data_IF_004131327169
#
_entry.id   IF_004131327169
#
_cell.length_a   1.000
_cell.length_b   1.000
_cell.length_c   1.000
_cell.angle_alpha   90.00
_cell.angle_beta   90.00
_cell.angle_gamma   90.00
#
_symmetry.space_group_name_H-M   'P 1'
#
loop_
_entity.id
_entity.type
_entity.pdbx_description
1 polymer ?
#
# COMPACT_ATOMS: atom_id res chain seq x y z
N UNK A 1 19.76 7.63 -34.34
CA UNK A 1 19.59 6.85 -32.76
C UNK A 1 20.09 5.73 -32.88
N UNK A 2 20.82 5.00 -31.83
CA UNK A 2 21.58 3.89 -31.99
C UNK A 2 20.52 2.77 -31.37
N UNK A 3 20.85 1.69 -32.00
CA UNK A 3 20.10 0.51 -31.70
C UNK A 3 19.88 0.36 -30.42
N UNK A 4 21.17 0.77 -29.45
CA UNK A 4 20.68 0.46 -27.87
C UNK A 4 20.10 1.32 -27.30
N UNK A 5 19.55 2.75 -27.76
CA UNK A 5 19.24 3.84 -27.25
C UNK A 5 17.44 3.53 -27.43
N UNK A 6 17.08 3.05 -28.84
CA UNK A 6 15.88 2.38 -29.12
C UNK A 6 15.57 1.18 -28.49
N UNK A 7 16.27 0.42 -27.81
CA UNK A 7 15.75 -0.48 -27.15
C UNK A 7 15.25 -0.15 -25.31
N UNK A 8 16.23 0.82 -25.26
CA UNK A 8 16.30 1.35 -23.65
C UNK A 8 14.71 2.22 -23.74
N UNK A 9 15.03 2.80 -24.30
CA UNK A 9 13.24 3.83 -25.30
C UNK A 9 11.88 2.47 -24.37
N UNK A 10 12.57 1.57 -25.19
CA UNK A 10 10.98 0.50 -25.18
C UNK A 10 10.90 0.05 -24.02
N UNK A 11 12.19 -0.09 -22.96
CA UNK A 11 11.61 -0.53 -21.65
C UNK A 11 11.52 0.34 -20.82
N UNK A 12 11.96 1.96 -20.83
CA UNK A 12 11.77 2.87 -19.90
C UNK A 12 10.74 2.73 -18.95
N UNK A 13 9.54 2.21 -19.36
CA UNK A 13 8.46 2.65 -18.51
C UNK A 13 8.24 1.54 -17.96
N UNK A 14 8.34 0.03 -18.25
CA UNK A 14 8.77 -1.15 -17.13
C UNK A 14 9.92 -0.72 -16.11
N UNK A 15 11.11 -0.54 -16.28
CA UNK A 15 12.18 -0.19 -15.74
C UNK A 15 11.59 1.06 -14.61
N UNK A 16 11.08 1.97 -14.63
CA UNK A 16 10.34 2.81 -13.64
C UNK A 16 9.59 2.16 -12.79
N UNK A 17 8.50 1.36 -13.27
CA UNK A 17 7.54 0.78 -12.80
C UNK A 17 8.72 -0.11 -11.17
N UNK A 18 9.21 -0.89 -12.05
CA UNK A 18 10.02 -1.85 -11.08
C UNK A 18 10.96 -1.05 -9.99
N UNK A 19 11.44 0.09 -10.87
CA UNK A 19 12.11 0.69 -9.82
C UNK A 19 11.22 1.03 -8.69
N UNK A 20 10.37 1.64 -8.77
CA UNK A 20 9.39 2.19 -7.67
C UNK A 20 9.09 1.26 -6.76
N UNK A 21 8.50 -0.27 -7.71
CA UNK A 21 8.37 -1.26 -6.96
C UNK A 21 9.34 -1.51 -5.44
N UNK A 22 10.47 -1.61 -6.21
CA UNK A 22 11.90 -2.08 -5.23
C UNK A 22 11.97 -1.04 -4.15
N UNK A 23 11.55 0.21 -4.96
CA UNK A 23 11.87 1.20 -3.45
C UNK A 23 11.02 1.49 -2.54
N UNK A 24 9.36 1.11 -3.15
CA UNK A 24 8.45 1.15 -1.99
C UNK A 24 8.38 -0.49 -1.15
N UNK A 25 8.58 -1.52 -1.68
CA UNK A 25 8.50 -2.97 -1.25
C UNK A 25 9.98 -3.32 0.02
N UNK A 26 10.94 -2.42 -0.09
CA UNK A 26 12.67 -3.39 0.32
C UNK A 26 12.26 -2.40 1.82
N UNK A 27 11.96 -0.95 1.43
CA UNK A 27 11.95 -0.50 3.20
C UNK A 27 10.82 -0.68 3.62
N UNK A 28 9.92 -0.88 2.97
CA UNK A 28 8.41 -1.33 3.88
C UNK A 28 8.38 -2.34 4.71
N UNK A 29 8.73 -3.69 3.70
CA UNK A 29 8.39 -4.82 4.27
C UNK A 29 9.43 -6.06 3.88
N UNK A 30 10.64 -5.45 3.00
CA UNK A 30 11.62 -6.53 2.67
C UNK A 30 12.13 -7.27 3.45
N UNK A 31 12.73 -6.67 4.45
CA UNK A 31 13.63 -7.26 6.01
C UNK A 31 12.49 -8.61 6.05
N UNK A 32 11.62 -8.77 5.80
CA UNK A 32 10.53 -9.90 6.47
C UNK A 32 9.77 -10.81 5.86
N UNK A 33 10.30 -10.53 4.41
CA UNK A 33 10.10 -11.52 3.27
C UNK A 33 10.78 -12.60 2.33
N UNK A 34 10.87 -13.46 1.91
CA UNK A 34 11.26 -14.45 1.11
C UNK A 34 12.39 -13.39 0.19
N UNK A 35 13.99 -14.04 -0.05
CA UNK A 35 14.49 -13.09 -0.67
C UNK A 35 14.27 -12.88 -1.98
N UNK A 36 13.43 -13.43 -3.05
CA UNK A 36 12.63 -13.47 -4.30
C UNK A 36 11.26 -12.94 -4.04
N UNK A 37 10.98 -12.26 -3.08
CA UNK A 37 9.86 -11.44 -3.17
C UNK A 37 9.99 -10.42 -3.67
N UNK A 38 10.79 -9.51 -3.53
CA UNK A 38 10.73 -8.60 -4.12
C UNK A 38 10.83 -8.34 -6.00
N UNK A 39 11.12 -9.52 -6.77
CA UNK A 39 11.68 -9.94 -7.67
C UNK A 39 9.66 -10.18 -8.34
N UNK A 40 8.68 -10.96 -7.67
CA UNK A 40 7.95 -11.36 -7.10
C UNK A 40 6.58 -9.60 -7.50
N UNK A 41 7.17 -9.11 -6.27
CA UNK A 41 6.13 -8.10 -6.54
C UNK A 41 6.59 -6.89 -7.51
N UNK A 42 7.76 -6.52 -8.04
CA UNK A 42 8.05 -5.73 -8.96
C UNK A 42 6.76 -6.40 -10.45
N UNK A 43 7.03 -8.13 -10.93
CA UNK A 43 6.40 -8.38 -11.70
C UNK A 43 4.84 -8.19 -11.74
N UNK A 44 4.45 -8.23 -10.50
CA UNK A 44 3.03 -7.83 -9.92
C UNK A 44 2.45 -6.34 -10.19
N UNK A 45 3.44 -5.68 -9.85
CA UNK A 45 3.66 -3.72 -10.13
C UNK A 45 3.45 -3.48 -11.59
N UNK A 46 4.27 -4.27 -12.54
CA UNK A 46 4.23 -4.16 -13.68
C UNK A 46 2.84 -4.48 -14.44
N UNK A 47 2.31 -5.33 -14.00
CA UNK A 47 1.09 -5.91 -14.06
C UNK A 47 -0.13 -5.82 -13.94
N UNK A 48 -0.40 -4.60 -12.96
CA UNK A 48 -1.30 -4.33 -12.45
C UNK A 48 -1.55 -2.76 -12.35
N UNK A 49 -0.35 -2.39 -12.59
CA UNK A 49 -0.52 -0.60 -13.07
C UNK A 49 -1.15 -0.38 -14.57
N UNK A 50 -1.10 -1.15 -15.09
CA UNK A 50 -1.76 -1.29 -16.26
C UNK A 50 -3.19 -1.54 -16.26
N UNK A 51 -3.89 -1.92 -15.34
CA UNK A 51 -5.10 -1.70 -15.01
C UNK A 51 -5.75 -0.22 -14.33
N UNK A 52 -4.95 0.55 -13.86
CA UNK A 52 -5.41 1.88 -13.16
C UNK A 52 -6.36 2.45 -14.13
N UNK A 53 -5.84 2.77 -15.32
CA UNK A 53 -6.49 3.33 -16.35
C UNK A 53 -8.08 3.36 -16.26
N UNK A 54 -9.01 2.13 -16.28
CA UNK A 54 -9.77 1.33 -16.17
C UNK A 54 -10.52 1.48 -14.65
N UNK A 55 -10.00 1.55 -13.60
CA UNK A 55 -10.66 2.50 -12.69
C UNK A 55 -11.20 4.13 -12.38
N UNK A 56 -13.11 3.73 -12.26
CA UNK A 56 -14.10 5.05 -12.43
C UNK A 56 -14.07 5.04 -10.82
N UNK A 57 -14.60 4.36 -10.21
CA UNK A 57 -14.44 4.15 -8.60
C UNK A 57 -14.03 4.01 -8.04
N UNK A 58 -14.58 4.61 -6.17
CA UNK A 58 -13.58 3.87 -5.33
C UNK A 58 -14.05 2.70 -5.01
N UNK A 59 -15.21 2.11 -5.19
CA UNK A 59 -15.59 0.81 -5.07
C UNK A 59 -14.80 -0.27 -6.14
N UNK A 60 -14.66 0.26 -7.60
CA UNK A 60 -14.11 -0.52 -8.25
C UNK A 60 -11.88 -0.42 -7.67
N UNK A 61 -11.50 0.85 -6.96
CA UNK A 61 -10.33 0.68 -6.70
C UNK A 61 -10.23 -0.44 -5.66
N UNK A 62 -11.32 -0.60 -4.59
CA UNK A 62 -10.96 -1.42 -3.54
C UNK A 62 -11.22 -2.92 -4.19
N UNK A 63 -11.66 -3.24 -4.93
CA UNK A 63 -12.02 -4.43 -5.92
C UNK A 63 -10.56 -4.79 -6.63
N UNK A 64 -10.11 -4.18 -7.24
CA UNK A 64 -8.27 -4.29 -7.52
C UNK A 64 -7.68 -4.55 -6.33
N UNK A 65 -7.47 -3.19 -5.58
CA UNK A 65 -6.73 -3.26 -4.31
C UNK A 65 -6.63 -4.68 -3.69
N UNK A 66 -8.02 -5.29 -3.28
CA UNK A 66 -8.76 -6.59 -2.76
C UNK A 66 -7.76 -8.07 -3.75
N UNK A 67 -7.94 -7.69 -5.52
CA UNK A 67 -7.14 -8.79 -5.61
C UNK A 67 -5.77 -8.52 -5.84
N UNK A 68 -5.24 -7.70 -5.92
CA UNK A 68 -3.91 -7.47 -5.64
C UNK A 68 -3.00 -8.60 -4.19
N UNK A 69 -3.97 -7.84 -3.28
CA UNK A 69 -3.93 -8.17 -1.96
C UNK A 69 -3.63 -9.63 -1.87
N UNK A 70 -4.95 -10.24 -2.39
CA UNK A 70 -4.74 -11.69 -2.41
C UNK A 70 -4.03 -12.66 -3.24
N UNK A 71 -3.41 -12.06 -4.17
CA UNK A 71 -2.40 -12.61 -5.20
C UNK A 71 -0.72 -12.36 -4.66
N UNK A 72 -0.87 -10.96 -4.40
CA UNK A 72 0.69 -11.12 -3.12
C UNK A 72 0.73 -12.21 -2.03
N UNK A 73 -0.38 -12.07 -1.18
CA UNK A 73 -0.51 -13.57 -0.13
C UNK A 73 -0.17 -14.85 -0.52
N UNK A 74 -0.96 -14.70 -1.43
CA UNK A 74 -0.46 -16.22 -2.26
C UNK A 74 0.52 -16.58 -2.76
N UNK A 75 1.31 -15.91 -2.66
CA UNK A 75 2.23 -16.14 -3.94
C UNK A 75 4.04 -15.49 -3.34
N UNK A 76 3.79 -14.42 -2.00
CA UNK A 76 4.88 -13.80 -1.72
C UNK A 76 5.11 -14.34 -0.38
N UNK A 77 5.87 -15.27 0.56
CA UNK A 77 5.83 -15.88 1.98
C UNK A 77 6.64 -15.01 2.69
N UNK A 78 6.62 -14.79 3.61
CA UNK A 78 7.48 -14.43 4.87
C UNK A 78 8.66 -15.43 4.78
N UNK A 79 9.85 -14.97 5.25
CA UNK A 79 10.74 -15.43 5.71
C UNK A 79 10.46 -17.04 6.35
N UNK A 80 11.28 -17.64 6.46
CA UNK A 80 10.62 -19.64 6.56
C UNK A 80 9.43 -20.10 6.16
N UNK A 81 8.76 -19.55 4.59
CA UNK A 81 7.92 -19.86 4.42
C UNK A 81 6.43 -19.36 4.77
N UNK A 82 6.18 -18.63 5.53
CA UNK A 82 5.08 -18.44 6.29
C UNK A 82 4.60 -17.33 5.55
N UNK A 83 2.95 -17.71 5.49
CA UNK A 83 1.72 -17.07 5.16
C UNK A 83 2.10 -14.95 5.46
N UNK A 84 1.73 -15.01 4.46
CA UNK A 84 1.59 -13.06 4.73
C UNK A 84 0.18 -12.85 5.58
N UNK A 85 0.25 -11.84 6.55
CA UNK A 85 -0.81 -11.17 7.37
C UNK A 85 -1.38 -9.98 5.76
N UNK A 86 -2.63 -9.81 6.24
CA UNK A 86 -3.38 -8.55 5.50
C UNK A 86 -2.54 -7.35 5.79
N UNK A 87 -2.46 -7.09 7.03
CA UNK A 87 -1.71 -5.38 7.49
C UNK A 87 -0.33 -5.52 6.60
N UNK A 88 0.43 -6.44 6.57
CA UNK A 88 2.04 -6.86 6.14
C UNK A 88 1.63 -6.33 4.33
N UNK A 89 1.03 -6.96 3.84
CA UNK A 89 1.00 -7.29 2.19
C UNK A 89 0.67 -5.88 1.75
N UNK A 90 -0.63 -5.16 2.65
CA UNK A 90 -0.95 -3.48 2.02
C UNK A 90 0.11 -2.51 2.28
N UNK A 91 1.02 -2.91 2.96
CA UNK A 91 1.65 -1.52 3.11
C UNK A 91 2.96 -1.42 1.76
N UNK A 92 3.33 -2.57 1.32
CA UNK A 92 4.03 -2.49 0.04
C UNK A 92 2.96 -2.22 -0.87
N UNK A 93 1.74 -2.85 -1.36
CA UNK A 93 1.31 -2.34 -2.13
C UNK A 93 0.82 -0.48 -2.20
N UNK A 94 0.25 -0.06 -1.06
CA UNK A 94 0.11 1.20 -0.91
C UNK A 94 0.97 1.81 -0.66
N UNK A 95 2.05 1.87 -0.66
CA UNK A 95 2.96 2.49 -0.47
C UNK A 95 3.60 2.84 -2.06
N UNK A 96 3.49 1.31 -2.80
CA UNK A 96 4.15 1.32 -3.97
C UNK A 96 2.57 2.53 -4.91
N UNK A 97 1.66 2.48 -4.61
CA UNK A 97 0.33 3.14 -5.53
C UNK A 97 0.56 4.45 -4.87
N UNK A 98 1.07 5.08 -3.66
CA UNK A 98 1.11 6.71 -3.36
C UNK A 98 1.88 6.92 -4.22
N UNK A 99 3.49 6.60 -4.41
CA UNK A 99 4.74 6.60 -4.83
C UNK A 99 4.37 6.75 -6.45
N UNK A 100 3.60 6.23 -7.20
CA UNK A 100 3.42 5.79 -8.69
C UNK A 100 2.32 6.84 -9.16
N UNK A 101 1.52 6.51 -8.76
CA UNK A 101 -0.29 7.07 -8.42
C UNK A 101 -0.02 9.13 -8.18
N UNK A 102 0.07 9.18 -6.32
CA UNK A 102 0.48 10.17 -6.02
C UNK A 102 1.61 11.12 -6.16
N UNK A 103 2.35 10.44 -5.98
CA UNK A 103 3.80 11.65 -6.07
C UNK A 103 4.62 11.51 -7.97
N UNK A 104 4.27 10.51 -8.40
CA UNK A 104 5.02 10.54 -9.61
C UNK A 104 3.91 11.09 -10.67
N UNK A 105 2.85 11.03 -10.35
CA UNK A 105 1.17 11.53 -11.39
C UNK A 105 1.08 10.14 -12.29
N UNK A 106 1.43 9.45 -12.07
CA UNK A 106 1.61 8.19 -13.35
C UNK A 106 0.04 7.21 -12.87
N UNK A 107 -0.15 6.05 -13.77
CA UNK A 107 0.02 6.56 -15.29
C UNK A 107 0.05 7.73 -16.34
N UNK A 108 -0.98 8.30 -16.09
CA UNK A 108 -1.31 10.13 -16.23
C UNK A 108 -1.64 10.82 -15.22
N UNK A 109 -1.76 12.12 -16.03
CA UNK A 109 -1.84 13.18 -14.81
C UNK A 109 -3.24 12.69 -14.91
N UNK A 110 -3.98 12.89 -15.88
CA UNK A 110 -5.82 13.17 -15.47
C UNK A 110 -5.86 11.51 -14.97
N UNK A 111 -5.80 10.68 -15.04
CA UNK A 111 -5.69 9.10 -14.23
C UNK A 111 -5.74 9.29 -12.99
N UNK A 112 -4.32 9.95 -12.71
CA UNK A 112 -3.73 9.73 -11.28
C UNK A 112 -4.82 10.99 -10.39
N UNK A 113 -5.13 11.85 -11.06
CA UNK A 113 -5.92 13.03 -10.35
C UNK A 113 -7.40 12.90 -9.67
N UNK A 114 -7.71 11.27 -10.56
CA UNK A 114 -9.19 10.92 -10.57
C UNK A 114 -9.04 9.75 -9.21
N UNK A 115 -7.92 8.85 -9.56
CA UNK A 115 -7.16 8.10 -8.24
C UNK A 115 -6.93 8.13 -7.28
N UNK A 116 -6.26 9.75 -7.27
CA UNK A 116 -6.06 9.83 -5.57
C UNK A 116 -6.70 9.92 -4.74
N UNK A 117 -8.09 10.37 -4.68
CA UNK A 117 -9.38 9.98 -3.63
C UNK A 117 -9.57 8.71 -3.27
N UNK A 118 -9.13 7.70 -3.90
CA UNK A 118 -9.79 6.47 -3.93
C UNK A 118 -8.57 5.36 -3.35
N UNK A 119 -7.03 5.89 -3.42
CA UNK A 119 -6.10 5.62 -2.70
C UNK A 119 -6.28 4.70 -1.64
N UNK A 120 -6.08 3.33 -1.12
CA UNK A 120 -5.33 3.25 0.44
C UNK A 120 -4.49 4.04 1.31
N UNK A 121 -4.84 4.47 2.31
CA UNK A 121 -3.79 4.60 3.21
C UNK A 121 -2.66 3.39 3.97
N UNK A 122 -1.67 4.01 3.94
CA UNK A 122 -0.37 3.09 3.80
C UNK A 122 -0.41 2.77 5.69
N UNK A 123 -1.01 1.95 6.16
CA UNK A 123 -1.08 1.83 7.25
C UNK A 123 0.16 1.16 8.60
N UNK A 124 0.48 1.29 9.68
CA UNK A 124 1.53 0.32 10.50
C UNK A 124 1.18 1.04 12.02
N UNK A 125 2.39 0.64 12.60
CA UNK A 125 2.20 0.71 13.98
C UNK A 125 2.22 2.27 15.04
N UNK A 126 3.16 3.24 14.15
CA UNK A 126 3.07 4.28 14.05
C UNK A 126 1.78 5.04 13.66
N UNK A 127 1.26 5.06 12.68
CA UNK A 127 0.50 5.81 12.41
C UNK A 127 -0.83 5.15 13.06
N UNK A 128 -1.04 3.51 13.29
CA UNK A 128 -2.48 3.61 14.23
C UNK A 128 -2.49 3.83 15.04
N UNK A 129 -1.71 3.94 15.66
CA UNK A 129 -1.11 4.95 17.25
C UNK A 129 -1.59 6.51 17.40
N UNK A 130 -1.15 6.77 16.52
CA UNK A 130 -1.41 8.53 16.87
C UNK A 130 -2.87 8.52 16.48
N UNK A 131 -3.43 7.88 15.31
CA UNK A 131 -5.30 7.61 14.75
C UNK A 131 -5.91 7.22 15.77
N UNK A 132 -5.79 6.66 16.71
CA UNK A 132 -6.52 5.70 17.94
C UNK A 132 -6.36 6.77 18.89
N UNK A 133 -5.37 7.84 19.36
CA UNK A 133 -5.08 8.64 20.06
C UNK A 133 -6.09 9.84 19.65
N UNK A 134 -6.19 10.03 18.60
CA UNK A 134 -7.07 11.27 18.01
C UNK A 134 -8.44 11.07 17.77
N UNK A 135 -8.80 9.54 17.84
CA UNK A 135 -10.16 9.14 17.31
C UNK A 135 -10.41 7.62 18.59
N UNK A 136 -10.72 8.20 19.52
CA UNK A 136 -10.92 7.23 20.39
C UNK A 136 -11.75 6.54 20.44
N UNK A 137 -13.58 7.31 20.02
CA UNK A 137 -14.30 6.39 19.72
C UNK A 137 -14.00 5.34 18.55
N UNK A 138 -13.45 5.78 17.21
CA UNK A 138 -13.18 4.83 16.26
C UNK A 138 -12.60 3.79 16.71
N UNK A 139 -11.32 3.71 17.78
CA UNK A 139 -10.75 2.87 18.50
C UNK A 139 -12.02 1.60 19.00
N UNK A 140 -12.80 2.34 19.95
CA UNK A 140 -13.83 1.67 20.96
C UNK A 140 -14.52 0.80 20.16
N UNK A 141 -15.42 1.67 19.27
CA UNK A 141 -16.40 0.72 18.62
C UNK A 141 -16.00 0.09 17.50
N UNK A 142 -15.26 0.73 16.62
CA UNK A 142 -14.26 -0.28 15.40
C UNK A 142 -13.39 -1.46 15.90
N UNK A 143 -12.40 -0.93 16.33
CA UNK A 143 -11.26 -1.92 16.57
C UNK A 143 -11.06 -2.49 17.64
N UNK A 144 -11.29 -2.48 18.75
CA UNK A 144 -11.33 -3.11 20.06
C UNK A 144 -11.56 -4.37 20.05
N UNK A 145 -12.73 -4.68 18.90
CA UNK A 145 -13.49 -6.31 18.98
C UNK A 145 -12.25 -6.90 18.32
N UNK A 146 -11.72 -7.01 17.14
CA UNK A 146 -10.21 -7.82 16.68
C UNK A 146 -9.69 -7.83 17.67
N UNK A 147 -9.24 -7.10 18.98
CA UNK A 147 -8.21 -7.43 19.71
C UNK A 147 -8.11 -8.60 20.52
N UNK A 148 -7.31 -9.49 20.01
CA UNK A 148 -7.25 -10.65 21.00
C UNK A 148 -5.85 -10.53 21.64
N UNK A 149 -5.88 -10.76 22.88
CA UNK A 149 -4.86 -10.68 23.91
C UNK A 149 -4.30 -9.05 23.60
N UNK A 150 -2.39 -9.51 23.53
CA UNK A 150 -1.41 -8.52 23.62
C UNK A 150 -1.76 -7.51 22.06
N UNK A 151 -2.64 -6.87 21.62
CA UNK A 151 -3.01 -6.63 20.64
C UNK A 151 -2.04 -5.19 20.61
N UNK A 152 -0.86 -5.10 19.75
CA UNK A 152 0.15 -3.63 19.83
C UNK A 152 0.41 -3.17 18.47
N UNK A 153 -0.26 -3.40 17.57
CA UNK A 153 -0.86 -2.37 16.15
C UNK A 153 0.22 -3.01 15.73
N UNK A 154 0.45 -4.66 15.30
CA UNK A 154 1.43 -5.12 14.85
C UNK A 154 0.65 -5.60 13.22
N UNK A 155 1.70 -5.20 12.20
CA UNK A 155 1.13 -5.58 10.90
C UNK A 155 0.67 -7.05 10.77
N UNK A 156 1.43 -7.65 11.23
CA UNK A 156 1.50 -9.41 11.31
C UNK A 156 0.08 -9.46 12.05
N UNK A 157 -0.91 -9.17 12.28
CA UNK A 157 -2.35 -9.11 13.47
C UNK A 157 -3.23 -8.73 12.37
N UNK A 158 -3.03 -7.94 11.41
CA UNK A 158 -3.95 -7.17 10.58
C UNK A 158 -4.67 -8.04 9.85
N UNK A 159 -6.63 -8.86 9.90
CA UNK A 159 -7.29 -9.24 9.01
C UNK A 159 -7.42 -8.33 7.89
N UNK A 160 -8.15 -8.71 6.84
CA UNK A 160 -8.79 -8.22 5.52
C UNK A 160 -9.84 -7.09 6.09
N UNK A 161 -10.77 -7.77 6.66
CA UNK A 161 -11.86 -6.85 7.70
C UNK A 161 -11.47 -5.66 8.47
N UNK A 162 -10.20 -5.79 9.21
CA UNK A 162 -10.09 -4.78 10.55
C UNK A 162 -9.46 -3.81 9.60
N UNK A 163 -8.76 -3.99 8.38
CA UNK A 163 -7.99 -3.27 7.61
C UNK A 163 -9.37 -2.26 6.63
N UNK A 164 -9.70 -2.98 6.17
CA UNK A 164 -11.00 -2.36 5.49
C UNK A 164 -11.69 -0.90 6.58
N UNK A 165 -12.14 -1.69 7.57
CA UNK A 165 -12.53 0.09 8.85
C UNK A 165 -11.62 0.48 8.58
N UNK A 166 -9.85 0.38 8.54
CA UNK A 166 -9.08 2.03 8.69
C UNK A 166 -9.18 2.80 7.70
N UNK A 167 -9.03 2.00 6.00
CA UNK A 167 -9.66 2.74 4.71
C UNK A 167 -10.64 3.57 5.10
N UNK A 168 -12.02 2.82 5.38
CA UNK A 168 -12.80 3.38 5.85
C UNK A 168 -13.10 4.99 6.60
N UNK A 169 -12.28 4.83 7.73
CA UNK A 169 -12.12 6.00 8.88
C UNK A 169 -11.50 6.93 7.93
N UNK A 170 -10.26 6.60 6.83
CA UNK A 170 -9.54 7.84 6.75
C UNK A 170 -9.71 8.44 5.52
N UNK A 171 -10.84 7.59 4.62
CA UNK A 171 -11.75 8.16 3.13
C UNK A 171 -13.24 9.26 3.87
N UNK A 172 -13.59 9.11 5.41
CA UNK A 172 -14.47 9.52 5.82
C UNK A 172 -13.80 11.03 6.32
N UNK A 173 -12.52 10.99 7.01
CA UNK A 173 -11.89 11.97 7.42
C UNK A 173 -11.51 13.26 6.24
N UNK A 174 -10.92 12.69 4.91
CA UNK A 174 -10.43 13.35 4.14
C UNK A 174 -10.64 12.74 2.67
N UNK A 175 -11.94 12.80 2.09
CA UNK A 175 -12.24 11.56 1.20
C UNK A 175 -11.93 12.10 -0.05
N UNK A 176 -11.35 13.56 -0.70
CA UNK A 176 -10.36 13.89 -1.72
C UNK A 176 -9.27 13.53 -1.89
N UNK A 177 -8.48 13.49 -0.40
CA UNK A 177 -6.76 13.23 -0.49
C UNK A 177 -6.89 12.40 1.37
N UNK A 178 -7.40 11.09 1.13
CA UNK A 178 -6.92 9.99 2.54
C UNK A 178 -5.57 10.13 3.04
N UNK A 179 -4.60 10.23 1.66
CA UNK A 179 -3.08 9.95 1.77
C UNK A 179 -2.56 11.34 2.76
N UNK A 180 -3.60 12.33 2.89
CA UNK A 180 -3.12 13.01 4.20
C UNK A 180 -2.59 12.79 6.31
N UNK A 181 -2.86 11.56 5.79
CA UNK A 181 -2.80 10.75 6.91
C UNK A 181 -1.26 10.59 6.94
N UNK A 182 -0.38 10.46 6.11
CA UNK A 182 0.65 9.77 5.89
C UNK A 182 1.48 11.33 6.45
N UNK A 183 1.14 11.79 6.22
CA UNK A 183 1.75 13.41 7.32
C UNK A 183 2.11 13.10 8.41
N UNK A 184 0.99 12.40 9.21
CA UNK A 184 1.17 12.00 10.83
C UNK A 184 2.12 10.87 10.75
N UNK A 185 2.43 10.13 10.01
CA UNK A 185 3.29 9.19 9.95
C UNK A 185 4.52 9.79 9.58
N UNK A 186 5.06 11.06 8.70
CA UNK A 186 6.23 11.66 8.51
C UNK A 186 6.51 12.30 9.88
N UNK A 187 5.22 12.80 10.59
CA UNK A 187 6.13 13.81 11.70
C UNK A 187 6.34 13.22 12.82
N UNK A 188 5.50 11.57 12.77
CA UNK A 188 5.93 10.53 14.18
C UNK A 188 6.95 9.91 14.12
N UNK A 189 7.74 9.76 12.83
CA UNK A 189 8.49 8.48 12.40
C UNK A 189 9.82 8.99 13.70
N UNK A 190 9.78 9.88 13.42
CA UNK A 190 11.39 10.48 13.92
C UNK A 190 11.74 10.40 16.32
N UNK A 191 10.28 10.46 16.24
CA UNK A 191 9.82 10.60 18.47
C UNK A 191 9.74 9.30 18.22
N UNK A 192 10.43 8.29 17.90
CA UNK A 192 10.03 6.57 18.40
C UNK A 192 11.24 6.02 18.32
N UNK A 193 12.57 6.41 18.03
CA UNK A 193 13.87 5.99 17.72
C UNK A 193 14.12 5.56 19.25
#
# INVERSE_FOLDING_TARGET
MDNEVKLLLKKEKQAIVETMAFMAYNPSIGRVMQKDGVTLFQDMASKNVKKLSNIISASEFDKFHKNWMKNFISKIKRNKGLVCSYGQAQKAINVFLKLYVDWAKLPKRSISRKIRSYLHVPIDKILMKEIIKKYPNFYQKTIKQYKKGNYNHSLSKIGEEEYYKWQCLFRSQFPTKPLIFDVIWALNRKSGG
#
